data_IF_927322389456
#
_entry.id   IF_927322389456
#
_cell.length_a   1.000
_cell.length_b   1.000
_cell.length_c   1.000
_cell.angle_alpha   90.00
_cell.angle_beta   90.00
_cell.angle_gamma   90.00
#
_symmetry.space_group_name_H-M   'P 1'
#
loop_
_entity.id
_entity.type
_entity.pdbx_description
1 polymer ?
#
# COMPACT_ATOMS: atom_id res chain seq x y z
N UNK A 1 20.56 5.63 21.32
CA UNK A 1 21.26 4.32 21.89
C UNK A 1 21.19 4.05 20.36
N UNK A 2 22.90 3.80 19.69
CA UNK A 2 23.44 3.38 18.18
C UNK A 2 23.05 1.80 18.62
N UNK A 3 22.51 1.34 17.60
CA UNK A 3 22.80 -0.16 17.54
C UNK A 3 22.67 0.06 15.67
N UNK A 4 23.23 0.86 15.10
CA UNK A 4 23.80 0.77 12.86
C UNK A 4 24.88 0.70 13.12
N UNK A 5 26.12 0.05 13.80
CA UNK A 5 27.53 0.51 13.62
C UNK A 5 27.81 -1.14 12.76
N UNK A 6 28.29 -0.66 11.54
CA UNK A 6 29.26 -1.71 10.69
C UNK A 6 28.76 -2.66 10.82
N UNK A 7 27.78 -3.39 9.35
CA UNK A 7 28.02 -4.39 8.76
C UNK A 7 28.85 -4.25 7.57
N UNK A 8 30.01 -4.67 7.64
CA UNK A 8 30.81 -5.31 6.72
C UNK A 8 30.71 -6.63 6.46
N UNK A 9 29.55 -6.46 5.09
CA UNK A 9 29.02 -7.78 4.51
C UNK A 9 30.49 -8.81 4.09
N UNK A 10 30.01 -9.82 4.97
CA UNK A 10 30.88 -11.08 4.82
C UNK A 10 30.70 -11.18 2.61
N UNK A 11 31.88 -11.28 2.02
CA UNK A 11 31.54 -11.60 0.67
C UNK A 11 31.17 -13.44 0.69
N UNK A 12 29.73 -13.29 0.54
CA UNK A 12 29.51 -14.70 0.10
C UNK A 12 30.56 -15.14 -0.88
N UNK A 13 31.12 -16.40 -0.18
CA UNK A 13 31.92 -17.54 -1.02
C UNK A 13 31.27 -17.96 -1.65
N UNK A 14 31.36 -17.83 -3.24
CA UNK A 14 30.40 -18.69 -4.06
C UNK A 14 30.68 -19.94 -4.04
N UNK A 15 30.03 -21.02 -3.33
CA UNK A 15 29.69 -21.58 -3.14
C UNK A 15 29.78 -22.69 -4.51
N UNK A 16 30.72 -23.96 -4.58
CA UNK A 16 30.31 -24.76 -6.45
C UNK A 16 29.08 -25.08 -6.32
N UNK A 17 28.10 -25.14 -5.06
CA UNK A 17 26.67 -25.65 -5.55
C UNK A 17 26.04 -25.00 -6.37
N UNK A 18 26.36 -23.26 -5.96
CA UNK A 18 25.10 -21.97 -6.45
C UNK A 18 25.52 -22.11 -7.58
N UNK A 19 27.07 -22.21 -8.63
CA UNK A 19 27.79 -22.45 -9.62
C UNK A 19 26.82 -23.46 -10.55
N UNK A 20 26.72 -24.62 -10.15
CA UNK A 20 26.19 -25.97 -10.80
C UNK A 20 24.66 -25.45 -11.25
N UNK A 21 24.02 -25.61 -10.05
CA UNK A 21 22.62 -24.81 -10.40
C UNK A 21 22.43 -23.84 -11.34
N UNK A 22 23.61 -23.00 -10.92
CA UNK A 22 22.71 -21.37 -12.18
C UNK A 22 23.39 -22.23 -13.46
N UNK A 23 24.14 -22.64 -13.87
CA UNK A 23 24.69 -23.50 -14.73
C UNK A 23 23.56 -24.68 -15.48
N UNK A 24 23.21 -25.24 -14.55
CA UNK A 24 21.58 -25.82 -15.15
C UNK A 24 20.50 -25.02 -15.37
N UNK A 25 20.36 -23.77 -14.71
CA UNK A 25 19.20 -23.16 -14.79
C UNK A 25 19.46 -22.24 -16.41
N UNK A 26 20.85 -22.07 -16.86
CA UNK A 26 20.65 -21.03 -17.95
C UNK A 26 20.82 -22.09 -18.96
N UNK A 27 21.54 -23.33 -19.21
CA UNK A 27 21.27 -24.56 -19.71
C UNK A 27 19.99 -24.92 -20.51
N UNK A 28 18.89 -24.58 -18.95
CA UNK A 28 17.51 -25.28 -19.48
C UNK A 28 17.09 -24.21 -20.20
N UNK A 29 16.84 -23.03 -19.95
CA UNK A 29 16.58 -22.13 -20.38
C UNK A 29 17.18 -21.58 -21.83
N UNK A 30 18.28 -22.33 -22.15
CA UNK A 30 18.64 -22.49 -23.30
C UNK A 30 17.96 -23.01 -24.75
N UNK A 31 17.80 -24.14 -23.79
CA UNK A 31 16.93 -25.72 -24.23
C UNK A 31 15.55 -25.72 -24.69
N UNK A 32 14.95 -24.54 -23.65
CA UNK A 32 13.50 -24.32 -23.89
C UNK A 32 13.13 -22.95 -24.68
N UNK A 33 13.50 -22.44 -25.20
CA UNK A 33 14.00 -21.15 -25.73
C UNK A 33 14.06 -21.93 -27.26
N UNK A 34 13.25 -22.05 -28.66
CA UNK A 34 13.91 -22.51 -29.54
C UNK A 34 14.66 -22.09 -30.13
N UNK A 35 14.26 -20.44 -30.67
CA UNK A 35 15.23 -19.77 -30.71
C UNK A 35 16.68 -19.79 -30.92
N UNK A 36 16.98 -19.86 -29.08
CA UNK A 36 18.37 -19.78 -28.24
C UNK A 36 18.90 -21.49 -28.77
N UNK A 37 18.12 -22.44 -28.54
CA UNK A 37 18.49 -23.75 -28.99
C UNK A 37 18.94 -24.21 -30.58
N UNK A 38 18.19 -23.11 -31.24
CA UNK A 38 19.25 -23.44 -32.80
C UNK A 38 19.86 -22.81 -32.94
N UNK A 39 20.72 -21.69 -32.05
CA UNK A 39 22.21 -21.39 -32.56
C UNK A 39 23.07 -22.15 -32.48
N UNK A 40 24.62 -21.69 -32.79
CA UNK A 40 25.57 -22.87 -32.60
C UNK A 40 25.71 -22.95 -31.52
N UNK A 41 26.60 -24.28 -31.23
CA UNK A 41 27.32 -24.58 -29.63
C UNK A 41 28.02 -23.75 -28.99
N UNK A 42 29.02 -23.26 -29.92
CA UNK A 42 30.00 -22.11 -29.55
C UNK A 42 29.48 -20.58 -28.80
N UNK A 43 28.37 -20.19 -29.63
CA UNK A 43 27.02 -19.44 -29.25
C UNK A 43 26.60 -19.30 -27.66
N UNK A 44 25.75 -20.55 -27.65
CA UNK A 44 25.34 -21.11 -26.26
C UNK A 44 26.11 -21.17 -25.62
N UNK A 45 27.58 -21.66 -25.56
CA UNK A 45 28.66 -21.89 -24.18
C UNK A 45 29.00 -20.68 -24.12
N UNK A 46 28.71 -19.59 -25.15
CA UNK A 46 29.52 -18.12 -24.69
C UNK A 46 28.04 -17.28 -24.06
N UNK A 47 26.92 -18.00 -24.11
CA UNK A 47 26.04 -17.35 -23.36
C UNK A 47 25.63 -17.86 -22.27
N UNK A 48 26.25 -19.12 -21.95
CA UNK A 48 26.42 -20.04 -20.89
C UNK A 48 27.50 -19.17 -19.95
N UNK A 49 28.69 -18.95 -20.24
CA UNK A 49 29.83 -18.86 -19.62
C UNK A 49 29.58 -17.48 -19.49
N UNK A 50 29.40 -16.60 -19.96
CA UNK A 50 29.38 -14.81 -19.19
C UNK A 50 27.91 -14.94 -18.19
N UNK A 51 26.89 -15.40 -18.69
CA UNK A 51 25.85 -15.67 -18.02
C UNK A 51 25.97 -16.19 -16.28
N UNK A 52 26.64 -17.21 -16.26
CA UNK A 52 27.24 -18.51 -15.26
C UNK A 52 27.74 -17.15 -14.62
N UNK A 53 28.88 -16.62 -15.26
CA UNK A 53 30.35 -15.88 -14.62
C UNK A 53 29.79 -14.19 -13.87
N UNK A 54 28.79 -13.99 -14.77
CA UNK A 54 28.33 -12.49 -14.66
C UNK A 54 27.45 -12.00 -13.27
N UNK A 55 26.36 -13.27 -13.29
CA UNK A 55 25.74 -13.67 -12.15
C UNK A 55 26.26 -13.19 -10.83
N UNK A 56 27.12 -13.29 -10.99
CA UNK A 56 28.16 -13.68 -9.30
C UNK A 56 27.18 -15.02 -8.10
N UNK A 57 26.45 -15.81 -8.32
CA UNK A 57 25.65 -16.46 -7.53
C UNK A 57 24.03 -15.69 -7.82
N UNK A 58 23.65 -14.31 -8.47
CA UNK A 58 22.75 -13.88 -8.37
C UNK A 58 21.69 -14.78 -9.60
N UNK A 59 20.50 -15.90 -9.18
CA UNK A 59 19.66 -16.27 -10.01
C UNK A 59 19.16 -14.74 -11.29
N UNK A 60 18.54 -13.64 -10.13
CA UNK A 60 17.72 -12.61 -10.50
C UNK A 60 18.35 -12.21 -11.58
N UNK A 61 20.15 -12.09 -11.54
CA UNK A 61 20.75 -11.38 -12.53
C UNK A 61 20.86 -12.12 -13.78
N UNK A 62 20.95 -13.50 -13.80
CA UNK A 62 21.30 -14.29 -14.99
C UNK A 62 19.35 -14.40 -15.66
N UNK A 63 18.23 -14.45 -14.92
CA UNK A 63 17.32 -14.56 -15.60
C UNK A 63 16.75 -13.61 -16.06
N UNK A 64 17.05 -12.16 -15.70
CA UNK A 64 16.68 -10.85 -16.21
C UNK A 64 17.60 -10.46 -17.31
N UNK A 65 19.15 -11.37 -17.80
CA UNK A 65 20.02 -11.10 -18.91
C UNK A 65 19.29 -12.12 -19.74
N UNK A 66 18.68 -13.59 -19.33
CA UNK A 66 18.28 -14.19 -20.61
C UNK A 66 16.21 -14.09 -20.82
N UNK A 67 16.05 -13.26 -20.19
CA UNK A 67 14.78 -12.22 -20.49
C UNK A 67 15.05 -11.26 -21.61
N UNK A 68 16.48 -10.64 -21.28
CA UNK A 68 16.37 -9.49 -22.81
C UNK A 68 17.15 -10.82 -23.74
N UNK A 69 18.24 -11.48 -23.67
CA UNK A 69 17.95 -12.66 -25.06
C UNK A 69 16.65 -12.45 -25.35
N UNK A 70 15.80 -13.25 -24.58
CA UNK A 70 14.49 -13.54 -25.39
C UNK A 70 13.54 -12.53 -26.16
N UNK A 71 13.89 -11.31 -25.83
CA UNK A 71 13.06 -10.63 -25.97
C UNK A 71 13.36 -10.06 -27.64
N UNK A 72 14.47 -10.77 -28.24
CA UNK A 72 15.02 -10.27 -29.39
C UNK A 72 14.20 -10.96 -30.54
N UNK A 73 13.59 -10.19 -31.01
CA UNK A 73 13.06 -11.21 -32.31
C UNK A 73 13.58 -11.73 -33.42
N UNK A 74 15.17 -11.21 -33.54
CA UNK A 74 15.99 -11.46 -34.75
C UNK A 74 17.27 -12.09 -33.33
N UNK A 75 18.02 -13.03 -34.01
CA UNK A 75 19.32 -13.53 -32.83
C UNK A 75 20.00 -14.19 -33.88
N UNK A 76 21.14 -13.06 -34.36
CA UNK A 76 22.06 -13.82 -35.03
C UNK A 76 23.25 -14.13 -34.26
N UNK A 77 24.30 -14.67 -34.35
CA UNK A 77 25.39 -14.66 -33.32
C UNK A 77 25.84 -13.02 -32.89
N UNK A 78 26.21 -12.07 -33.98
CA UNK A 78 26.45 -10.78 -33.92
C UNK A 78 25.59 -10.22 -32.71
N UNK A 79 24.30 -10.39 -33.12
CA UNK A 79 23.46 -9.52 -31.75
C UNK A 79 23.56 -10.51 -31.01
N UNK A 80 23.62 -11.22 -30.57
CA UNK A 80 24.13 -12.66 -29.02
C UNK A 80 25.42 -11.77 -28.67
N UNK A 81 26.35 -11.49 -29.47
CA UNK A 81 28.10 -11.02 -28.91
C UNK A 81 27.59 -9.29 -28.29
N UNK A 82 27.37 -9.52 -29.04
CA UNK A 82 26.49 -7.30 -28.37
C UNK A 82 25.50 -7.24 -27.34
N UNK A 83 24.96 -8.02 -27.21
CA UNK A 83 24.22 -8.15 -25.99
C UNK A 83 24.86 -8.96 -24.85
N UNK A 84 25.65 -9.52 -25.08
CA UNK A 84 26.61 -10.68 -24.22
C UNK A 84 27.71 -9.36 -23.93
N UNK A 85 28.18 -8.34 -24.62
CA UNK A 85 29.21 -7.30 -24.33
C UNK A 85 28.69 -5.99 -23.78
N UNK A 86 26.92 -5.98 -23.92
CA UNK A 86 26.73 -5.44 -22.96
C UNK A 86 25.71 -5.15 -21.72
N UNK A 87 26.23 -6.07 -20.96
CA UNK A 87 25.40 -6.62 -19.88
C UNK A 87 25.63 -6.46 -18.72
N UNK A 88 24.64 -5.60 -17.95
CA UNK A 88 25.04 -4.85 -16.96
C UNK A 88 26.16 -5.79 -16.00
N UNK A 89 27.00 -4.76 -15.13
CA UNK A 89 27.81 -5.42 -13.95
C UNK A 89 27.21 -6.23 -12.72
N UNK A 90 25.97 -6.06 -12.56
CA UNK A 90 25.46 -6.39 -11.16
C UNK A 90 24.27 -6.03 -11.51
N UNK A 91 23.26 -6.54 -10.46
CA UNK A 91 21.88 -6.46 -10.47
C UNK A 91 21.72 -5.07 -10.11
N UNK A 92 22.28 -4.06 -9.26
CA UNK A 92 21.81 -2.96 -8.98
C UNK A 92 22.53 -2.21 -10.45
N UNK A 93 23.11 -2.64 -11.08
CA UNK A 93 23.57 -1.69 -12.48
C UNK A 93 22.45 -2.70 -13.41
N UNK A 94 21.73 -3.59 -13.49
CA UNK A 94 20.54 -3.43 -14.44
C UNK A 94 19.25 -2.70 -13.64
N UNK A 95 18.95 -2.30 -13.14
CA UNK A 95 18.05 -1.69 -12.19
C UNK A 95 18.26 -0.49 -12.25
N UNK A 96 19.56 0.10 -12.28
CA UNK A 96 20.10 1.50 -12.62
C UNK A 96 19.93 1.63 -14.25
N UNK A 97 20.10 0.90 -14.50
CA UNK A 97 20.28 1.44 -16.30
C UNK A 97 18.41 1.60 -16.78
N UNK A 98 17.46 0.35 -16.22
CA UNK A 98 16.09 1.02 -16.63
C UNK A 98 15.62 2.23 -15.72
N UNK A 99 16.27 2.95 -14.75
CA UNK A 99 15.62 3.87 -13.95
C UNK A 99 16.16 5.22 -15.18
N UNK A 100 17.39 4.87 -15.72
CA UNK A 100 18.24 5.69 -16.58
C UNK A 100 17.58 6.37 -17.57
N UNK A 101 16.31 4.97 -17.75
CA UNK A 101 15.63 5.03 -19.83
C UNK A 101 14.78 5.78 -19.21
N UNK A 102 14.00 6.47 -18.38
CA UNK A 102 12.81 6.85 -17.92
C UNK A 102 12.77 8.22 -18.61
N UNK A 103 11.75 8.51 -19.16
CA UNK A 103 11.83 9.36 -19.50
C UNK A 103 11.46 11.05 -18.52
N UNK A 104 11.87 12.39 -18.67
CA UNK A 104 11.48 13.11 -17.74
C UNK A 104 10.29 13.49 -17.51
N UNK A 105 9.26 13.47 -18.46
CA UNK A 105 7.96 13.93 -18.62
C UNK A 105 7.33 12.78 -17.96
N UNK A 106 8.29 11.96 -17.68
CA UNK A 106 7.50 10.75 -17.00
C UNK A 106 7.27 10.08 -15.52
N UNK A 107 8.79 11.18 -15.48
CA UNK A 107 9.46 10.46 -14.08
C UNK A 107 8.46 10.84 -12.70
N UNK A 108 7.51 11.67 -12.77
CA UNK A 108 6.24 11.19 -11.63
C UNK A 108 5.74 10.43 -11.54
N UNK A 109 5.13 10.06 -12.60
CA UNK A 109 4.31 8.40 -12.11
C UNK A 109 5.00 7.48 -12.05
N UNK A 110 6.49 7.08 -12.65
CA UNK A 110 7.10 5.90 -12.50
C UNK A 110 7.72 6.03 -11.06
N UNK A 111 8.28 7.36 -10.64
CA UNK A 111 8.57 7.32 -9.10
C UNK A 111 7.05 7.47 -8.21
N UNK A 112 5.83 7.73 -8.54
CA UNK A 112 4.85 7.43 -7.41
C UNK A 112 4.13 5.54 -8.00
N UNK A 113 4.27 4.97 -9.16
CA UNK A 113 3.98 3.79 -9.25
C UNK A 113 4.88 3.00 -8.29
N UNK A 114 6.65 3.40 -8.26
CA UNK A 114 7.26 2.24 -7.66
C UNK A 114 7.14 2.77 -5.69
N UNK A 115 7.08 3.58 -5.79
CA UNK A 115 6.43 3.93 -4.20
C UNK A 115 5.53 2.81 -3.29
N UNK A 116 4.29 3.18 -4.72
CA UNK A 116 2.98 2.50 -3.96
C UNK A 116 3.62 1.15 -4.49
N UNK A 117 4.04 0.62 -5.18
CA UNK A 117 4.25 -1.23 -5.27
C UNK A 117 5.57 -1.35 -4.19
N UNK A 118 6.34 -0.62 -3.66
CA UNK A 118 6.52 -1.02 -2.51
C UNK A 118 6.75 -1.02 -1.19
N UNK A 119 5.41 -0.52 -1.12
CA UNK A 119 4.46 -0.52 0.12
C UNK A 119 3.11 -1.14 0.33
N UNK A 120 2.61 -1.33 -1.46
CA UNK A 120 0.92 -1.85 -1.05
C UNK A 120 0.69 -3.42 -0.36
N UNK A 121 -0.31 -3.30 0.33
CA UNK A 121 -0.34 -4.05 1.36
C UNK A 121 -0.98 -5.87 0.70
N UNK A 122 -1.80 -4.63 -0.69
CA UNK A 122 -1.71 -6.30 -1.60
C UNK A 122 -1.47 -6.06 -3.13
N UNK A 123 -0.85 -7.10 -4.06
CA UNK A 123 -0.55 -6.69 -5.16
C UNK A 123 -2.27 -5.31 -5.60
N UNK A 124 -2.16 -4.46 -6.34
CA UNK A 124 -2.68 -3.75 -7.25
C UNK A 124 -3.31 -4.24 -8.25
N UNK A 125 -4.93 -4.61 -9.01
CA UNK A 125 -4.84 -4.39 -10.14
C UNK A 125 -4.34 -3.35 -11.14
N UNK A 126 -4.21 -3.97 -12.41
CA UNK A 126 -3.45 -2.63 -12.99
C UNK A 126 -3.87 -1.52 -13.51
N UNK A 127 -5.64 -1.54 -13.35
CA UNK A 127 -6.46 -0.26 -13.42
C UNK A 127 -6.32 0.67 -12.46
N UNK A 128 -6.06 -0.31 -11.10
CA UNK A 128 -5.88 0.60 -9.94
C UNK A 128 -4.34 1.29 -9.85
N UNK A 129 -3.03 0.21 -10.77
CA UNK A 129 -1.93 0.93 -10.39
C UNK A 129 -1.55 2.13 -11.56
N UNK A 130 -2.18 2.19 -11.92
CA UNK A 130 -2.81 3.42 -13.21
C UNK A 130 -2.79 4.48 -12.45
N UNK A 131 -5.01 4.47 -11.87
CA UNK A 131 -5.05 5.78 -10.66
C UNK A 131 -3.50 6.15 -9.69
N UNK A 132 -3.00 4.86 -9.52
CA UNK A 132 -2.37 5.37 -7.93
C UNK A 132 -1.13 6.20 -8.70
N UNK A 133 -0.69 6.22 -10.01
CA UNK A 133 0.48 6.13 -10.35
C UNK A 133 0.24 7.64 -10.20
N UNK A 134 -0.55 8.31 -11.14
CA UNK A 134 -0.91 9.85 -11.48
C UNK A 134 -1.21 10.74 -10.23
N UNK A 135 -1.81 10.18 -9.19
CA UNK A 135 -2.21 10.95 -7.99
C UNK A 135 -1.11 11.73 -7.36
N UNK A 136 -1.01 13.12 -7.49
CA UNK A 136 -0.29 13.80 -6.79
C UNK A 136 -0.99 14.86 -5.17
N UNK A 137 -1.16 13.99 -4.16
CA UNK A 137 -2.10 14.63 -3.18
C UNK A 137 -1.80 16.15 -2.67
N UNK A 138 -0.23 16.51 -3.02
CA UNK A 138 0.26 18.31 -2.64
C UNK A 138 0.17 19.10 -3.63
N UNK A 139 -0.68 18.42 -5.20
CA UNK A 139 -0.92 19.49 -6.05
C UNK A 139 -2.77 19.88 -5.59
N UNK A 140 -3.22 21.13 -5.85
CA UNK A 140 -4.56 21.92 -5.88
C UNK A 140 -5.58 20.74 -6.54
N UNK A 141 -5.21 20.27 -7.87
CA UNK A 141 -5.72 18.74 -7.89
C UNK A 141 -5.50 17.96 -8.55
N UNK A 142 -5.52 16.69 -7.00
CA UNK A 142 -4.44 15.45 -6.89
C UNK A 142 -4.67 14.66 -8.01
N UNK A 143 -6.33 14.31 -8.45
CA UNK A 143 -6.11 13.29 -9.51
C UNK A 143 -6.90 13.98 -10.48
N UNK A 144 -6.68 13.49 -11.55
CA UNK A 144 -7.45 14.08 -13.14
C UNK A 144 -7.07 12.99 -13.67
N UNK A 145 -8.85 12.23 -14.26
CA UNK A 145 -8.33 11.33 -15.11
C UNK A 145 -8.46 11.75 -16.72
N UNK A 146 -7.67 12.52 -17.31
CA UNK A 146 -7.07 13.09 -18.30
C UNK A 146 -5.31 12.36 -18.35
N UNK A 147 -4.89 12.45 -17.23
CA UNK A 147 -3.48 12.12 -17.32
C UNK A 147 -3.06 10.29 -17.01
N UNK A 148 -4.42 9.86 -17.60
CA UNK A 148 -4.67 8.18 -16.92
C UNK A 148 -3.35 7.67 -18.32
N UNK A 149 -2.38 6.84 -17.81
CA UNK A 149 -1.16 6.54 -18.75
C UNK A 149 -2.37 5.13 -19.25
N UNK A 150 -1.79 4.73 -20.67
CA UNK A 150 -2.16 3.30 -20.83
C UNK A 150 -1.78 2.64 -20.14
N UNK A 151 -2.50 1.90 -19.78
CA UNK A 151 -2.20 0.20 -18.68
C UNK A 151 -0.94 -0.34 -19.01
N UNK A 152 -0.76 -0.68 -20.35
CA UNK A 152 0.72 -1.53 -20.52
C UNK A 152 1.53 -0.65 -20.61
N UNK A 153 1.74 0.52 -21.57
CA UNK A 153 2.74 1.84 -21.40
C UNK A 153 3.45 1.83 -20.00
N UNK A 154 2.53 2.15 -19.09
CA UNK A 154 2.66 2.27 -17.61
C UNK A 154 3.49 0.88 -17.39
N UNK A 155 3.26 -0.56 -17.59
CA UNK A 155 4.38 -1.20 -17.49
C UNK A 155 5.58 -1.47 -18.20
N UNK A 156 5.63 -1.12 -19.41
CA UNK A 156 6.28 -0.80 -20.28
C UNK A 156 7.68 0.30 -19.96
N UNK A 157 7.41 1.32 -19.12
CA UNK A 157 8.30 2.04 -18.36
C UNK A 157 8.49 1.48 -17.58
N UNK A 158 8.88 0.59 -16.59
CA UNK A 158 9.42 -0.42 -15.70
C UNK A 158 9.42 -1.68 -15.78
N UNK A 159 10.76 -1.93 -17.08
CA UNK A 159 10.81 -3.30 -17.42
C UNK A 159 11.36 -4.14 -16.31
N UNK A 160 11.13 -5.04 -15.82
CA UNK A 160 11.93 -5.72 -15.19
C UNK A 160 12.06 -5.62 -13.72
N UNK A 161 11.25 -3.91 -13.26
CA UNK A 161 11.00 -3.58 -11.59
C UNK A 161 9.95 -4.24 -11.52
N UNK A 162 8.78 -4.73 -12.19
CA UNK A 162 7.74 -4.91 -11.80
C UNK A 162 7.28 -6.10 -12.91
N UNK A 163 6.13 -6.73 -11.96
CA UNK A 163 5.52 -8.28 -12.82
C UNK A 163 4.32 -8.13 -12.78
N UNK A 164 3.55 -8.48 -14.16
CA UNK A 164 2.02 -8.34 -14.24
C UNK A 164 1.65 -9.81 -14.17
N UNK A 165 0.44 -10.13 -13.51
CA UNK A 165 0.04 -11.53 -13.35
C UNK A 165 -1.43 -11.44 -13.73
N UNK A 166 -1.71 -12.74 -14.42
CA UNK A 166 -1.25 -13.56 -15.11
C UNK A 166 -0.43 -12.64 -16.11
N UNK A 167 0.63 -13.41 -16.57
CA UNK A 167 1.37 -12.16 -17.99
C UNK A 167 0.85 -11.90 -18.95
N UNK A 168 0.75 -10.87 -19.58
CA UNK A 168 -0.09 -10.35 -21.01
C UNK A 168 0.25 -11.22 -22.03
N UNK A 169 -1.06 -11.78 -22.77
CA UNK A 169 -0.84 -12.03 -23.93
C UNK A 169 0.28 -10.84 -24.91
N UNK A 170 1.36 -11.66 -25.75
CA UNK A 170 2.54 -10.44 -26.33
C UNK A 170 1.78 -10.21 -27.90
N UNK A 171 0.88 -11.48 -28.19
CA UNK A 171 0.63 -11.11 -29.63
C UNK A 171 -0.86 -10.39 -29.77
N UNK A 172 -1.51 -9.83 -28.77
CA UNK A 172 -3.24 -9.26 -28.73
C UNK A 172 -2.91 -8.71 -27.06
N UNK A 173 -2.47 -8.08 -26.62
CA UNK A 173 -3.04 -7.44 -25.24
C UNK A 173 -3.78 -7.41 -24.96
N UNK A 174 -5.22 -7.87 -24.61
CA UNK A 174 -6.47 -7.58 -24.59
C UNK A 174 -6.57 -6.74 -23.06
N UNK A 175 -6.93 -5.01 -22.74
CA UNK A 175 -7.22 -5.32 -21.28
C UNK A 175 -8.28 -5.75 -20.85
N UNK A 176 -8.49 -6.58 -19.85
CA UNK A 176 -9.58 -6.91 -18.75
C UNK A 176 -9.24 -6.52 -17.35
N UNK A 177 -10.66 -5.87 -17.40
CA UNK A 177 -10.17 -5.06 -15.97
C UNK A 177 -10.43 -6.43 -15.19
N UNK A 178 -9.83 -6.06 -13.88
CA UNK A 178 -9.84 -6.72 -12.58
C UNK A 178 -9.11 -8.04 -12.82
N UNK A 179 -8.38 -8.12 -14.08
CA UNK A 179 -7.97 -9.90 -14.39
C UNK A 179 -6.30 -9.26 -13.96
N UNK A 180 -5.79 -8.48 -14.80
CA UNK A 180 -4.45 -8.52 -14.66
C UNK A 180 -4.22 -7.87 -12.93
N UNK A 181 -2.80 -8.66 -12.40
CA UNK A 181 -2.39 -7.71 -11.12
C UNK A 181 -1.11 -7.41 -11.33
N UNK A 182 -0.55 -6.25 -10.70
CA UNK A 182 0.71 -5.83 -10.84
C UNK A 182 1.33 -6.23 -9.14
N UNK A 183 2.91 -6.52 -9.35
CA UNK A 183 3.76 -6.30 -7.76
C UNK A 183 4.78 -6.14 -8.15
N UNK A 184 5.68 -5.97 -7.60
CA UNK A 184 7.44 -5.94 -8.11
C UNK A 184 7.75 -7.49 -8.43
N UNK A 185 8.85 -6.91 -9.46
CA UNK A 185 9.31 -8.45 -10.10
C UNK A 185 10.08 -9.31 -9.57
N UNK A 186 10.79 -8.73 -8.42
CA UNK A 186 11.85 -9.62 -6.76
C UNK A 186 11.84 -8.57 -5.73
N UNK A 187 11.93 -9.59 -4.69
CA UNK A 187 12.27 -8.52 -3.71
C UNK A 187 13.35 -7.49 -3.98
N UNK A 188 14.45 -8.21 -4.11
CA UNK A 188 15.70 -7.29 -4.62
C UNK A 188 15.18 -6.04 -5.23
N UNK A 189 14.15 -5.47 -6.17
CA UNK A 189 14.18 -4.51 -6.53
C UNK A 189 13.54 -3.46 -5.20
N UNK A 190 13.08 -3.75 -4.46
CA UNK A 190 12.14 -3.35 -2.93
C UNK A 190 13.87 -2.73 -2.26
N UNK A 191 14.25 -3.92 -2.19
CA UNK A 191 15.66 -3.41 -1.48
C UNK A 191 16.87 -2.57 -2.22
N UNK A 192 16.81 -2.67 -3.20
CA UNK A 192 17.46 -1.46 -4.18
C UNK A 192 17.19 -0.43 -3.98
N UNK A 193 15.78 -0.16 -4.42
CA UNK A 193 15.04 1.21 -3.95
C UNK A 193 15.07 2.06 -2.51
N UNK A 194 15.07 1.13 -1.38
CA UNK A 194 14.88 1.40 -0.44
C UNK A 194 16.33 1.77 0.65
N UNK A 195 17.46 1.02 -0.04
CA UNK A 195 18.65 0.90 0.41
C UNK A 195 19.69 2.60 -0.19
N UNK A 196 20.79 2.85 0.95
CA UNK A 196 21.49 3.83 0.01
C UNK A 196 22.49 3.21 -1.45
N UNK A 197 22.17 1.96 -2.28
CA UNK A 197 22.33 1.53 -3.28
C UNK A 197 22.24 2.60 -4.46
N UNK A 198 21.45 3.13 -5.14
CA UNK A 198 20.82 4.03 -5.84
C UNK A 198 22.36 5.42 -5.98
N UNK A 199 22.76 5.15 -7.22
CA UNK A 199 23.46 6.34 -7.46
C UNK A 199 22.72 8.17 -7.36
N UNK A 200 23.94 8.54 -7.11
CA UNK A 200 23.50 10.55 -6.47
C UNK A 200 22.53 10.99 -7.13
N UNK A 201 22.55 10.64 -8.62
CA UNK A 201 21.91 11.28 -9.63
C UNK A 201 20.47 10.46 -9.99
N UNK A 202 20.19 9.48 -9.11
CA UNK A 202 19.03 8.73 -9.14
C UNK A 202 18.09 9.20 -8.16
N UNK A 203 18.99 9.35 -7.06
CA UNK A 203 18.39 9.16 -5.39
C UNK A 203 17.50 9.87 -5.52
N UNK A 204 17.11 11.48 -5.98
CA UNK A 204 16.29 12.17 -5.78
C UNK A 204 14.91 11.87 -6.23
N UNK A 205 14.31 11.12 -7.05
CA UNK A 205 13.53 10.63 -7.69
C UNK A 205 12.92 9.39 -7.68
N UNK A 206 14.29 8.02 -7.31
CA UNK A 206 13.89 6.75 -7.03
C UNK A 206 14.31 6.54 -5.96
N UNK A 207 14.69 7.12 -4.52
CA UNK A 207 15.21 6.79 -3.59
C UNK A 207 13.46 6.57 -2.75
N UNK A 208 13.44 5.54 -2.14
CA UNK A 208 12.34 5.66 -1.30
C UNK A 208 12.33 5.24 0.23
N UNK A 209 11.96 6.43 0.84
CA UNK A 209 11.46 5.67 2.17
C UNK A 209 10.35 5.21 2.38
N UNK A 210 10.31 4.11 2.90
CA UNK A 210 9.09 3.48 3.38
C UNK A 210 8.11 4.16 4.15
N UNK A 211 8.42 4.79 4.81
CA UNK A 211 7.45 5.79 5.79
C UNK A 211 6.82 6.61 5.39
N UNK A 212 7.61 7.47 4.59
CA UNK A 212 7.15 8.45 3.40
C UNK A 212 6.42 7.72 1.84
N UNK A 213 6.75 6.88 1.92
CA UNK A 213 5.28 5.74 0.97
C UNK A 213 4.46 5.59 1.34
N UNK A 214 4.42 5.06 2.69
CA UNK A 214 3.30 4.69 3.40
C UNK A 214 2.46 6.30 3.54
N UNK A 215 2.80 7.15 4.17
CA UNK A 215 2.04 8.60 4.17
C UNK A 215 1.56 9.49 3.01
N UNK A 216 2.28 8.70 1.69
CA UNK A 216 2.00 9.51 0.29
C UNK A 216 0.67 8.43 0.60
N UNK A 217 1.10 6.97 0.37
CA UNK A 217 -0.41 6.38 0.20
C UNK A 217 -1.60 6.52 1.18
N UNK A 218 -1.43 7.27 2.19
CA UNK A 218 -2.56 7.93 2.80
C UNK A 218 -3.18 8.73 2.29
N UNK A 219 -2.55 9.81 1.93
CA UNK A 219 -2.93 11.00 1.57
C UNK A 219 -3.42 11.28 -0.06
N UNK A 220 -2.79 9.82 -0.59
CA UNK A 220 -3.36 9.62 -2.18
C UNK A 220 -4.37 9.06 -1.94
N UNK A 221 -4.85 8.08 -1.01
CA UNK A 221 -5.90 7.57 -1.19
C UNK A 221 -7.01 8.56 -0.51
N UNK A 222 -6.85 9.34 -0.03
CA UNK A 222 -8.16 10.30 1.10
C UNK A 222 -8.26 11.45 0.25
N UNK A 223 -7.06 11.95 -1.15
CA UNK A 223 -7.50 12.55 -2.15
C UNK A 223 -8.16 11.78 -2.87
N UNK A 224 -8.17 10.68 -3.80
CA UNK A 224 -8.89 9.72 -4.47
C UNK A 224 -10.44 9.63 -3.69
N UNK A 225 -10.24 9.78 -2.72
CA UNK A 225 -11.78 9.34 -2.05
C UNK A 225 -12.64 10.63 -2.32
N UNK A 226 -11.69 11.26 -1.74
CA UNK A 226 -12.71 12.95 -2.19
C UNK A 226 -13.10 13.15 -3.74
N UNK A 227 -12.19 12.59 -4.48
CA UNK A 227 -12.69 12.96 -5.99
C UNK A 227 -13.80 12.18 -6.35
N UNK A 228 -13.48 10.60 -6.04
CA UNK A 228 -14.64 10.00 -6.18
C UNK A 228 -15.90 10.51 -5.47
N UNK A 229 -16.14 11.30 -4.65
CA UNK A 229 -17.21 11.89 -3.88
C UNK A 229 -17.75 13.27 -4.62
N UNK A 230 -16.76 13.67 -5.27
CA UNK A 230 -16.98 14.93 -5.86
C UNK A 230 -18.06 14.50 -7.17
N UNK A 231 -17.77 13.20 -7.91
CA UNK A 231 -17.98 13.09 -9.19
C UNK A 231 -19.62 12.15 -8.64
N UNK A 232 -19.90 11.93 -7.56
CA UNK A 232 -20.94 11.69 -7.31
C UNK A 232 -21.03 9.91 -7.14
N UNK A 233 -19.99 9.34 -7.26
CA UNK A 233 -19.41 8.36 -7.37
C UNK A 233 -20.20 7.53 -5.99
N UNK A 234 -21.38 6.61 -6.05
CA UNK A 234 -22.11 5.69 -5.13
C UNK A 234 -21.34 4.19 -5.54
N UNK A 235 -21.66 4.16 -4.11
CA UNK A 235 -21.63 2.48 -3.92
C UNK A 235 -20.92 1.19 -4.83
N UNK A 236 -20.34 0.34 -4.23
CA UNK A 236 -19.24 0.03 -5.60
C UNK A 236 -20.68 -0.96 -5.45
N UNK A 237 -21.74 -1.27 -5.89
CA UNK A 237 -22.51 -2.41 -6.00
C UNK A 237 -22.36 -2.63 -7.90
N UNK A 238 -22.89 -1.28 -8.00
CA UNK A 238 -22.67 -1.30 -9.97
C UNK A 238 -20.93 -1.45 -10.34
N UNK A 239 -20.96 -2.63 -11.27
CA UNK A 239 -19.43 -3.14 -11.89
C UNK A 239 -19.03 -1.70 -12.13
N UNK A 240 -19.66 -0.62 -13.19
CA UNK A 240 -19.74 0.53 -13.81
C UNK A 240 -18.82 1.18 -12.95
N UNK A 241 -19.23 1.28 -11.65
CA UNK A 241 -18.15 2.23 -10.19
C UNK A 241 -16.78 1.87 -10.59
N UNK A 242 -16.65 1.03 -10.60
CA UNK A 242 -15.38 0.47 -10.51
C UNK A 242 -14.49 0.63 -11.84
N UNK A 243 -15.51 0.65 -13.18
CA UNK A 243 -14.41 1.16 -14.26
C UNK A 243 -13.88 2.59 -14.35
N UNK A 244 -14.60 3.20 -13.68
CA UNK A 244 -14.52 4.85 -13.65
C UNK A 244 -13.41 5.04 -12.42
N UNK A 245 -13.71 4.51 -11.38
CA UNK A 245 -12.77 4.86 -10.13
C UNK A 245 -12.63 3.17 -9.58
N UNK A 246 -11.00 2.97 -10.65
CA UNK A 246 -10.56 1.47 -10.46
C UNK A 246 -9.81 1.26 -8.88
N UNK A 247 -9.08 2.43 -8.30
CA UNK A 247 -8.85 2.47 -7.07
C UNK A 247 -9.22 2.81 -6.11
N UNK A 248 -10.54 2.81 -5.89
CA UNK A 248 -11.78 3.38 -5.15
C UNK A 248 -11.94 2.25 -3.57
N UNK A 249 -11.71 0.98 -4.07
CA UNK A 249 -11.90 -0.07 -2.96
C UNK A 249 -10.82 -0.23 -2.25
N UNK A 250 -9.47 0.12 -2.94
CA UNK A 250 -7.76 0.13 -2.37
C UNK A 250 -8.17 1.33 -1.44
N UNK A 251 -8.63 2.16 -1.85
CA UNK A 251 -8.66 3.50 -1.14
C UNK A 251 -9.24 3.35 -0.10
N UNK A 252 -10.29 2.70 0.08
CA UNK A 252 -11.23 2.83 0.93
C UNK A 252 -10.99 1.70 1.93
N UNK A 253 -10.52 0.79 1.46
CA UNK A 253 -9.87 -0.65 2.20
C UNK A 253 -8.98 -0.46 3.01
N UNK A 254 -7.36 -0.02 2.29
CA UNK A 254 -6.47 -0.06 2.98
C UNK A 254 -6.06 1.38 3.74
N UNK A 255 -6.43 2.57 3.02
CA UNK A 255 -5.47 3.85 3.90
C UNK A 255 -5.29 3.79 5.63
N UNK A 256 -6.51 2.96 6.10
CA UNK A 256 -6.05 2.68 7.75
C UNK A 256 -4.64 2.29 8.10
N UNK A 257 -4.92 0.48 7.58
CA UNK A 257 -3.88 0.06 7.51
C UNK A 257 -2.10 0.76 7.39
N UNK A 258 -2.72 1.30 6.13
CA UNK A 258 -0.83 2.31 5.67
C UNK A 258 -1.30 3.23 7.07
N UNK A 259 -2.09 4.21 7.55
CA UNK A 259 -2.08 4.96 8.68
C UNK A 259 -1.03 4.53 9.81
N UNK A 260 -1.89 3.27 9.94
CA UNK A 260 -1.21 2.33 11.64
C UNK A 260 0.35 2.15 11.50
N UNK A 261 1.40 2.27 10.09
CA UNK A 261 2.44 1.80 9.76
C UNK A 261 3.36 3.33 10.22
N UNK A 262 2.72 4.57 10.15
CA UNK A 262 3.08 5.72 9.90
C UNK A 262 2.54 6.77 10.84
N UNK A 263 1.93 6.31 11.98
CA UNK A 263 1.43 7.45 13.27
C UNK A 263 1.95 8.90 13.42
N UNK A 264 3.15 8.64 13.71
CA UNK A 264 4.12 10.09 13.79
C UNK A 264 4.38 11.01 12.52
N UNK A 265 3.85 10.68 11.70
CA UNK A 265 4.00 11.46 9.88
C UNK A 265 2.64 11.87 9.82
N UNK A 266 1.17 11.44 10.40
CA UNK A 266 -0.03 12.04 9.95
C UNK A 266 -0.80 12.56 10.80
N UNK A 267 0.22 13.68 11.97
CA UNK A 267 -0.56 14.14 12.40
C UNK A 267 -1.07 15.76 11.67
N UNK A 268 -0.29 15.81 10.41
CA UNK A 268 -1.37 17.00 9.85
C UNK A 268 -2.54 16.69 8.54
N UNK A 269 -2.27 14.95 8.42
CA UNK A 269 -3.44 14.37 7.88
C UNK A 269 -4.62 14.28 8.47
N UNK A 270 -4.68 13.98 9.91
CA UNK A 270 -6.06 13.95 10.53
C UNK A 270 -6.84 15.26 10.31
N UNK A 271 -7.39 16.18 10.31
CA UNK A 271 -7.40 17.46 9.94
C UNK A 271 -8.34 16.74 8.35
N UNK A 272 -7.73 16.37 7.52
CA UNK A 272 -8.10 15.53 6.12
C UNK A 272 -8.94 14.44 6.39
N UNK A 273 -8.38 13.42 7.08
CA UNK A 273 -9.25 12.45 7.22
C UNK A 273 -10.68 12.97 8.09
N UNK A 274 -10.64 13.44 9.22
CA UNK A 274 -11.87 13.99 9.96
C UNK A 274 -12.91 14.68 8.92
N UNK A 275 -12.30 15.35 8.14
CA UNK A 275 -13.04 16.71 7.20
C UNK A 275 -13.50 15.14 5.98
N UNK A 276 -12.66 14.60 5.41
CA UNK A 276 -13.32 13.12 4.19
C UNK A 276 -14.55 12.33 5.46
N UNK A 277 -14.28 11.74 6.52
CA UNK A 277 -15.03 10.90 6.91
C UNK A 277 -16.13 11.50 7.77
N UNK A 278 -16.35 12.62 7.96
CA UNK A 278 -17.63 13.46 8.31
C UNK A 278 -18.28 13.48 7.82
N UNK A 279 -18.55 13.58 6.25
CA UNK A 279 -19.38 13.14 5.35
C UNK A 279 -20.13 11.89 5.30
N UNK A 280 -21.26 11.31 5.43
CA UNK A 280 -22.18 10.16 5.30
C UNK A 280 -21.57 8.97 4.00
N UNK A 281 -21.75 9.92 3.37
CA UNK A 281 -21.38 8.81 1.95
C UNK A 281 -20.00 8.42 1.98
N UNK A 282 -18.79 8.95 2.60
CA UNK A 282 -17.84 8.75 2.48
C UNK A 282 -17.69 7.26 3.85
N UNK A 283 -18.28 7.73 5.10
CA UNK A 283 -18.20 7.22 5.95
C UNK A 283 -18.92 5.82 5.43
N UNK A 284 -19.92 5.29 4.89
CA UNK A 284 -21.09 4.49 4.69
C UNK A 284 -20.17 4.08 3.43
N UNK A 285 -19.33 4.36 2.66
CA UNK A 285 -18.26 3.75 1.57
C UNK A 285 -17.25 3.12 2.46
N UNK A 286 -16.81 3.83 3.66
CA UNK A 286 -15.47 3.04 3.75
C UNK A 286 -16.02 1.87 4.81
N UNK A 287 -17.07 1.98 5.65
CA UNK A 287 -17.67 0.63 6.44
C UNK A 287 -17.81 -0.37 5.36
N UNK A 288 -19.02 0.20 4.04
CA UNK A 288 -18.83 -0.99 2.95
C UNK A 288 -17.81 -1.54 2.37
N UNK A 289 -16.63 -1.32 1.80
CA UNK A 289 -15.73 -1.27 1.54
C UNK A 289 -14.58 -2.10 2.40
N UNK A 290 -14.64 -1.90 3.88
CA UNK A 290 -13.73 -2.83 4.99
C UNK A 290 -14.33 -4.24 4.78
N UNK A 291 -16.01 -3.74 4.55
CA UNK A 291 -16.54 -5.16 5.04
C UNK A 291 -16.20 -6.34 3.66
N UNK A 292 -16.29 -5.50 2.16
CA UNK A 292 -16.01 -6.57 1.25
C UNK A 292 -14.99 -6.96 0.83
N UNK A 293 -13.69 -6.43 1.31
CA UNK A 293 -12.37 -6.40 1.85
C UNK A 293 -12.30 -7.82 2.04
N UNK A 294 -13.04 -7.86 3.17
CA UNK A 294 -13.40 -9.15 4.43
C UNK A 294 -13.62 -10.09 3.60
N UNK A 295 -14.89 -10.27 3.01
CA UNK A 295 -15.46 -11.64 2.01
C UNK A 295 -14.85 -12.15 1.11
N UNK A 296 -13.90 -11.35 0.85
CA UNK A 296 -13.04 -11.64 -0.46
C UNK A 296 -11.62 -12.53 -0.32
N UNK A 297 -11.59 -12.64 1.27
CA UNK A 297 -10.55 -13.54 1.26
C UNK A 297 -8.94 -13.06 1.57
N UNK A 298 -8.80 -11.96 1.74
CA UNK A 298 -7.27 -11.27 2.26
C UNK A 298 -7.20 -11.14 2.81
N UNK A 299 -7.71 -11.57 4.38
CA UNK A 299 -7.51 -11.26 5.50
C UNK A 299 -7.79 -12.39 6.73
N UNK A 300 -7.34 -13.16 7.37
CA UNK A 300 -8.24 -13.92 8.49
C UNK A 300 -8.21 -13.73 10.03
N UNK A 301 -7.70 -12.61 10.13
CA UNK A 301 -7.91 -12.22 11.88
C UNK A 301 -8.59 -11.06 11.92
N UNK A 302 -9.42 -10.95 12.25
CA UNK A 302 -10.34 -9.92 13.42
C UNK A 302 -11.65 -8.70 13.50
N UNK A 303 -12.20 -8.67 14.65
CA UNK A 303 -13.07 -7.66 15.07
C UNK A 303 -14.50 -7.25 14.15
N UNK A 304 -15.28 -7.88 14.38
CA UNK A 304 -16.54 -6.97 13.27
C UNK A 304 -17.35 -5.57 14.26
N UNK A 305 -17.05 -4.82 13.77
CA UNK A 305 -17.78 -3.52 14.52
C UNK A 305 -18.82 -2.79 13.46
N UNK A 306 -20.19 -3.02 13.73
CA UNK A 306 -21.34 -2.41 13.20
C UNK A 306 -21.55 -1.59 14.14
N UNK A 307 -22.57 -0.73 13.41
CA UNK A 307 -22.73 0.41 13.87
C UNK A 307 -24.68 0.04 14.24
N UNK A 308 -25.06 -0.06 15.04
CA UNK A 308 -26.50 -0.33 15.56
C UNK A 308 -26.85 0.68 14.15
N UNK A 309 -28.36 0.19 13.92
CA UNK A 309 -29.44 1.55 13.19
C UNK A 309 -29.57 2.28 13.36
N UNK A 310 -29.65 2.33 14.69
CA UNK A 310 -29.86 3.53 15.84
C UNK A 310 -28.75 4.47 15.39
N UNK A 311 -27.82 4.32 15.87
CA UNK A 311 -26.66 5.42 15.74
C UNK A 311 -26.66 6.27 14.53
N UNK A 312 -27.48 5.51 13.14
CA UNK A 312 -27.22 6.13 11.99
C UNK A 312 -28.06 7.61 11.97
N UNK A 313 -29.09 8.17 13.47
CA UNK A 313 -29.79 9.40 13.51
C UNK A 313 -29.13 10.22 14.09
N UNK A 314 -27.71 9.81 14.58
CA UNK A 314 -26.93 10.97 15.43
C UNK A 314 -26.13 11.61 14.48
N UNK A 315 -26.65 12.99 14.31
CA UNK A 315 -25.29 13.55 12.88
C UNK A 315 -23.79 13.52 12.65
N UNK A 316 -23.56 13.16 13.97
CA UNK A 316 -22.11 13.01 14.49
C UNK A 316 -21.94 11.52 14.12
N UNK A 317 -22.57 10.37 13.82
CA UNK A 317 -22.18 9.30 13.69
C UNK A 317 -21.30 9.04 12.57
N UNK A 318 -20.69 9.58 11.75
CA UNK A 318 -19.24 9.11 10.63
C UNK A 318 -18.43 9.40 12.16
N UNK A 319 -18.22 10.14 12.60
CA UNK A 319 -17.69 11.03 13.69
C UNK A 319 -17.04 9.80 14.60
N UNK A 320 -18.30 9.71 15.56
CA UNK A 320 -17.83 8.27 16.41
C UNK A 320 -17.60 6.67 15.77
N UNK A 321 -17.97 6.83 14.34
CA UNK A 321 -17.74 5.36 13.58
C UNK A 321 -16.37 5.42 13.36
N UNK A 322 -15.67 7.14 13.21
CA UNK A 322 -14.15 6.88 12.94
C UNK A 322 -13.65 6.95 14.54
N UNK A 323 -13.75 7.16 15.59
CA UNK A 323 -13.25 7.28 16.84
C UNK A 323 -13.54 5.73 17.02
N UNK A 324 -14.48 4.73 16.97
CA UNK A 324 -14.30 3.66 17.55
C UNK A 324 -13.41 2.82 16.19
N UNK A 325 -13.30 3.07 14.88
CA UNK A 325 -12.22 2.42 14.05
C UNK A 325 -11.05 2.80 14.74
N UNK A 326 -10.60 4.12 15.13
CA UNK A 326 -8.84 4.74 15.46
C UNK A 326 -8.99 3.76 16.47
N UNK A 327 -10.09 3.70 17.81
CA UNK A 327 -9.38 3.01 18.76
C UNK A 327 -9.30 1.20 18.58
N UNK A 328 -9.72 0.73 18.05
CA UNK A 328 -9.82 -0.45 17.21
C UNK A 328 -8.52 -1.23 16.64
N UNK A 329 -8.24 -0.07 16.15
CA UNK A 329 -6.73 -0.27 15.02
C UNK A 329 -5.93 -0.07 16.06
N UNK A 330 -5.86 0.86 17.43
CA UNK A 330 -4.79 1.60 18.35
C UNK A 330 -4.16 2.90 17.82
N UNK A 331 -5.05 3.37 16.92
CA UNK A 331 -3.77 4.91 16.12
C UNK A 331 -4.25 6.04 17.58
N UNK A 332 -3.45 5.78 18.15
CA UNK A 332 -3.69 6.94 19.60
C UNK A 332 -4.02 8.32 19.03
N UNK A 333 -2.67 8.65 17.95
CA UNK A 333 -2.88 10.04 17.62
C UNK A 333 -4.14 10.36 16.65
N UNK A 334 -4.77 9.77 16.55
CA UNK A 334 -6.08 9.84 15.99
C UNK A 334 -7.14 9.99 16.83
N UNK A 335 -7.07 9.05 17.66
CA UNK A 335 -8.21 9.21 18.99
C UNK A 335 -7.89 10.34 19.57
N UNK A 336 -6.61 10.79 19.48
CA UNK A 336 -6.59 11.89 20.12
C UNK A 336 -7.16 13.47 19.79
N UNK A 337 -6.76 13.43 18.50
CA UNK A 337 -6.99 14.36 17.61
C UNK A 337 -8.89 14.39 17.22
N UNK A 338 -9.59 13.27 17.50
CA UNK A 338 -10.65 13.27 17.32
C UNK A 338 -11.59 13.79 18.31
N UNK A 339 -10.77 13.32 19.91
CA UNK A 339 -11.60 14.29 21.49
C UNK A 339 -11.14 15.69 20.92
N UNK A 340 -9.90 15.65 20.82
CA UNK A 340 -9.48 17.57 20.73
C UNK A 340 -10.56 18.17 19.92
N UNK A 341 -11.14 17.56 19.03
CA UNK A 341 -11.33 18.25 17.68
C UNK A 341 -13.28 18.71 18.27
N UNK A 342 -13.60 18.34 19.73
CA UNK A 342 -14.53 18.52 20.18
C UNK A 342 -16.13 17.65 20.09
N UNK A 343 -15.44 16.71 19.76
CA UNK A 343 -16.70 15.18 19.74
C UNK A 343 -17.88 14.78 21.05
N UNK A 344 -18.79 15.71 20.82
CA UNK A 344 -19.73 15.24 22.07
C UNK A 344 -19.95 13.58 22.37
N UNK A 345 -19.62 13.55 23.42
CA UNK A 345 -19.62 11.70 23.69
C UNK A 345 -20.77 11.77 24.69
N UNK A 346 -20.95 12.81 25.36
CA UNK A 346 -22.10 12.61 26.51
C UNK A 346 -23.88 13.00 26.21
N UNK A 347 -24.38 13.16 25.11
CA UNK A 347 -25.62 13.37 24.83
C UNK A 347 -26.35 11.52 24.26
N UNK A 348 -25.25 10.79 23.62
CA UNK A 348 -25.95 9.12 23.19
C UNK A 348 -25.24 7.77 23.16
N UNK A 349 -26.21 6.91 23.83
CA UNK A 349 -25.14 5.34 23.81
C UNK A 349 -25.68 5.40 22.57
N UNK A 350 -24.62 6.05 21.36
CA UNK A 350 -25.32 5.67 19.93
C UNK A 350 -24.76 4.88 18.73
N UNK A 351 -23.43 3.96 19.04
CA UNK A 351 -23.12 3.12 18.68
C UNK A 351 -23.04 2.33 20.05
N UNK A 352 -23.73 1.36 20.16
CA UNK A 352 -24.14 -0.02 20.70
C UNK A 352 -22.64 -0.38 21.03
N UNK A 353 -22.54 -0.86 22.55
CA UNK A 353 -21.73 -1.24 23.08
C UNK A 353 -20.36 -2.19 21.94
N UNK A 354 -19.56 -1.61 21.48
CA UNK A 354 -18.57 -2.77 20.47
C UNK A 354 -18.32 -3.63 21.32
N UNK A 355 -18.28 -4.21 22.41
CA UNK A 355 -18.15 -5.38 23.23
C UNK A 355 -19.47 -5.97 23.54
N UNK A 356 -21.00 -5.64 22.59
CA UNK A 356 -21.73 -6.39 22.99
C UNK A 356 -22.79 -6.77 21.97
N UNK A 357 -23.01 -8.35 21.28
CA UNK A 357 -23.72 -8.50 20.75
C UNK A 357 -24.64 -8.90 21.57
N UNK A 358 -26.50 -8.90 20.99
CA UNK A 358 -27.16 -9.59 21.78
C UNK A 358 -27.98 -10.97 21.46
N UNK A 359 -27.05 -11.61 22.73
CA UNK A 359 -27.82 -13.08 22.58
C UNK A 359 -26.50 -14.13 21.23
N UNK A 360 -25.58 -14.68 22.45
CA UNK A 360 -25.21 -16.13 21.99
C UNK A 360 -23.91 -16.04 23.13
N UNK A 361 -24.17 -17.29 23.94
CA UNK A 361 -23.16 -17.29 24.90
C UNK A 361 -21.78 -17.39 23.92
N UNK A 362 -20.33 -17.29 24.94
CA UNK A 362 -19.32 -17.69 24.79
C UNK A 362 -18.32 -17.59 23.23
N UNK A 363 -18.19 -16.51 22.77
CA UNK A 363 -16.80 -16.23 22.73
C UNK A 363 -16.59 -15.10 22.89
N UNK A 364 -15.72 -14.65 24.29
CA UNK A 364 -14.88 -13.90 25.08
C UNK A 364 -14.37 -13.28 23.89
N UNK A 365 -14.15 -11.90 23.59
CA UNK A 365 -13.37 -11.04 22.96
C UNK A 365 -12.59 -10.73 24.37
N UNK A 366 -11.64 -11.41 25.05
CA UNK A 366 -11.03 -11.48 25.88
C UNK A 366 -10.60 -9.87 26.47
N UNK A 367 -10.82 -9.22 26.71
CA UNK A 367 -9.84 -8.17 27.38
C UNK A 367 -8.12 -7.76 27.34
N UNK A 368 -7.64 -9.24 27.27
CA UNK A 368 -6.28 -9.52 27.51
C UNK A 368 -5.78 -9.07 26.12
N UNK A 369 -6.35 -9.18 25.33
CA UNK A 369 -5.76 -9.10 23.45
C UNK A 369 -5.81 -7.52 23.91
N UNK A 370 -6.41 -6.23 24.19
CA UNK A 370 -6.25 -5.05 24.15
C UNK A 370 -4.66 -4.49 25.07
N UNK A 371 -4.08 -5.18 24.56
CA UNK A 371 -2.33 -3.61 24.97
C UNK A 371 -2.28 -2.86 24.60
N UNK A 372 -3.25 -1.66 25.11
CA UNK A 372 -3.04 -0.37 25.22
C UNK A 372 -3.94 -0.34 26.43
N UNK A 373 -3.89 -0.64 27.57
CA UNK A 373 -4.69 0.01 28.98
C UNK A 373 -5.03 1.50 29.15
N UNK A 374 -3.99 2.16 28.11
CA UNK A 374 -4.00 3.92 28.15
C UNK A 374 -5.10 4.58 27.53
N UNK A 375 -5.72 3.73 26.45
CA UNK A 375 -6.15 4.53 25.64
C UNK A 375 -7.76 4.20 25.73
N UNK A 376 -8.11 3.21 26.29
CA UNK A 376 -9.59 2.64 26.86
C UNK A 376 -9.73 3.44 27.92
N UNK A 377 -8.76 4.19 29.14
CA UNK A 377 -8.53 4.66 29.86
C UNK A 377 -8.40 6.09 29.46
N UNK A 378 -7.64 7.10 28.85
CA UNK A 378 -7.95 8.36 28.26
C UNK A 378 -9.50 8.19 28.10
N UNK A 379 -10.28 7.68 27.43
CA UNK A 379 -11.06 8.07 26.41
C UNK A 379 -12.05 7.76 28.10
N UNK A 380 -11.99 6.81 28.55
CA UNK A 380 -13.04 6.96 29.66
C UNK A 380 -12.21 8.09 30.94
N UNK A 381 -11.20 8.09 31.15
CA UNK A 381 -10.84 9.79 31.62
C UNK A 381 -11.16 10.84 31.71
N UNK A 382 -11.13 10.78 29.73
CA UNK A 382 -11.56 12.12 29.48
C UNK A 382 -13.01 12.62 29.57
N UNK A 383 -13.85 11.25 29.46
CA UNK A 383 -15.49 11.67 30.00
C UNK A 383 -16.02 11.68 31.24
N UNK A 384 -15.17 11.35 31.98
CA UNK A 384 -15.04 12.00 33.67
C UNK A 384 -14.75 13.51 34.34
N UNK A 385 -14.12 14.27 33.36
CA UNK A 385 -14.00 15.51 33.97
C UNK A 385 -15.00 16.57 33.71
N UNK A 386 -16.08 16.68 34.62
CA UNK A 386 -17.38 17.57 34.54
C UNK A 386 -16.88 18.78 34.93
N UNK A 387 -16.84 20.15 34.15
CA UNK A 387 -16.97 21.24 33.94
C UNK A 387 -17.88 21.22 35.44
N UNK A 388 -16.71 21.93 36.16
CA UNK A 388 -17.84 22.25 37.95
C UNK A 388 -16.88 23.36 38.18
N UNK A 389 -16.70 24.28 38.20
CA UNK A 389 -16.26 25.67 38.70
C UNK A 389 -17.20 26.68 38.73
N UNK A 390 -17.79 27.20 39.94
CA UNK A 390 -18.48 28.27 40.39
C UNK A 390 -20.04 27.98 40.05
N UNK A 391 -20.67 27.83 41.11
CA UNK A 391 -21.85 28.43 41.79
C UNK A 391 -22.46 27.55 42.74
N UNK A 392 -21.88 27.73 43.82
CA UNK A 392 -22.72 27.24 44.95
C UNK A 392 -22.72 27.85 46.22
N UNK A 393 -23.43 28.47 46.55
CA UNK A 393 -24.19 29.12 48.36
C UNK A 393 -25.33 30.22 47.78
N UNK A 394 -26.28 29.55 48.32
CA UNK A 394 -27.40 30.02 48.82
C UNK A 394 -28.68 29.13 49.29
N UNK A 395 -28.66 28.89 50.25
CA UNK A 395 -30.65 28.45 50.91
C UNK A 395 -30.37 27.05 51.16
N UNK A 396 -30.27 26.50 52.48
CA UNK A 396 -31.12 25.92 53.10
C UNK A 396 -30.91 26.20 54.99
N UNK A 397 -31.74 27.01 54.78
CA UNK A 397 -32.39 27.45 56.50
C UNK A 397 -33.77 27.21 56.45
N UNK A 398 -34.81 26.19 56.83
CA UNK A 398 -35.95 26.22 57.53
C UNK A 398 -36.43 25.05 57.68
N UNK A 399 -36.80 24.00 58.24
CA UNK A 399 -38.11 23.25 58.61
C UNK A 399 -37.89 22.44 59.97
N UNK A 400 -37.80 23.05 61.08
CA UNK A 400 -38.28 22.95 62.30
C UNK A 400 -38.90 23.45 63.28
N UNK A 401 -40.10 23.45 63.31
CA UNK A 401 -41.26 23.22 63.96
C UNK A 401 -42.67 23.12 64.00
N UNK A 402 -42.87 21.40 64.68
CA UNK A 402 -44.46 21.88 65.90
C UNK A 402 -44.71 20.53 65.56
N UNK A 403 -44.67 19.92 67.03
CA UNK A 403 -45.80 19.16 67.63
C UNK A 403 -46.25 19.53 69.07
N UNK A 404 -47.78 20.46 68.89
CA UNK A 404 -48.45 20.03 70.00
C UNK A 404 -49.62 19.33 69.83
#
# INVERSE_FOLDING_TARGET
MEILGNQEWITFHYSSGVKNDLEIYVANQIKLTPRLASLPDRTKQDIQEKLVTGAGGMFRWAALQMQELKKKRVLRGRDVQSILSSLPKSLDATYERVLLQIDSDVIYEAKTALQWMSCCIRPLYLEEFVDASIINPDEETPFDEDFRINPFDLVDLLPGLIKVNPSPNSSHPTFIQRHYTVTLAHFSVKEYLVSSRLPKALSYNFSINLELAHSLVVRSSLAYIRHCLSMGSSYPHHQDSLDEFPLQLYAYSRWEMHAQLVPDLLDQVWPCVLGTFKQPAAALMWRASSWRSRRLREESTVCHFDIPFQGFSSPDWPTHYLLCRAIISGNESLVRFILDSGLNLTDTPLLGNPFCQPGTNQAQISLSGLRTLPILRLALEISIVPSFGQQREETLDNYTSVQS
#
